data_IF_895113687247
#
_entry.id   IF_895113687247
#
_cell.length_a   1.000
_cell.length_b   1.000
_cell.length_c   1.000
_cell.angle_alpha   90.00
_cell.angle_beta   90.00
_cell.angle_gamma   90.00
#
_symmetry.space_group_name_H-M   'P 1'
#
loop_
_entity.id
_entity.type
_entity.pdbx_description
1 polymer ?
#
# COMPACT_ATOMS: atom_id res chain seq x y z
N UNK A 1 -60.38 26.77 20.93
CA UNK A 1 -59.40 25.30 21.24
C UNK A 1 -58.22 25.23 20.30
N UNK A 2 -57.58 24.64 20.89
CA UNK A 2 -56.22 24.54 20.61
C UNK A 2 -55.96 23.62 18.97
N UNK A 3 -55.58 24.16 18.12
CA UNK A 3 -54.98 23.26 17.24
C UNK A 3 -53.64 23.29 17.70
N UNK A 4 -52.84 22.18 18.78
CA UNK A 4 -51.37 22.24 19.14
C UNK A 4 -50.96 21.68 17.92
N UNK A 5 -49.86 22.31 17.16
CA UNK A 5 -48.29 21.19 16.77
C UNK A 5 -48.15 19.70 16.05
N UNK A 6 -48.26 19.49 14.82
CA UNK A 6 -48.08 18.44 14.13
C UNK A 6 -46.58 19.18 13.19
N UNK A 7 -45.34 19.88 13.70
CA UNK A 7 -44.50 19.91 13.00
C UNK A 7 -43.15 19.32 13.64
N UNK A 8 -43.32 18.12 13.45
CA UNK A 8 -42.45 17.08 14.28
C UNK A 8 -41.88 15.98 13.49
N UNK A 9 -40.40 15.68 13.51
CA UNK A 9 -39.82 14.59 13.10
C UNK A 9 -40.15 14.15 11.54
N UNK A 10 -39.24 15.03 10.52
CA UNK A 10 -38.87 14.15 9.40
C UNK A 10 -37.58 14.02 9.49
N UNK A 11 -36.59 14.45 9.95
CA UNK A 11 -34.68 14.70 9.78
C UNK A 11 -34.36 13.34 10.24
N UNK A 12 -35.22 12.13 9.86
CA UNK A 12 -34.03 11.47 9.68
C UNK A 12 -32.76 11.18 9.10
N UNK A 13 -31.80 11.85 9.57
CA UNK A 13 -30.34 12.07 9.27
C UNK A 13 -30.06 11.13 8.35
N UNK A 14 -29.70 10.46 7.14
CA UNK A 14 -29.29 9.26 6.41
C UNK A 14 -27.54 10.21 6.83
N UNK A 15 -27.01 9.84 8.11
CA UNK A 15 -25.57 9.79 7.96
C UNK A 15 -25.40 8.53 7.54
N UNK A 16 -25.33 8.18 6.23
CA UNK A 16 -24.29 7.34 5.54
C UNK A 16 -23.16 7.58 6.11
N UNK A 17 -22.81 6.77 6.77
CA UNK A 17 -21.75 6.40 7.83
C UNK A 17 -20.90 5.63 6.38
N UNK A 18 -20.51 6.16 5.12
CA UNK A 18 -19.24 5.52 4.63
C UNK A 18 -18.08 5.42 5.76
N UNK A 19 -18.10 4.66 6.46
CA UNK A 19 -16.56 3.94 7.37
C UNK A 19 -15.82 3.18 5.92
N UNK A 20 -15.30 4.19 5.52
CA UNK A 20 -14.20 4.24 4.51
C UNK A 20 -13.62 3.03 5.35
N UNK A 21 -13.86 1.62 5.22
CA UNK A 21 -12.93 0.82 5.86
C UNK A 21 -11.70 0.80 5.46
N UNK A 22 -11.09 0.90 6.54
CA UNK A 22 -9.47 1.53 6.85
C UNK A 22 -8.79 -0.02 6.29
N UNK A 23 -8.72 -0.46 4.51
CA UNK A 23 -8.29 -1.89 4.20
C UNK A 23 -6.92 -1.93 4.47
N UNK A 24 -6.70 -2.51 5.48
CA UNK A 24 -5.54 -3.14 6.02
C UNK A 24 -4.41 -1.93 6.83
N UNK A 25 -4.37 -1.92 8.18
CA UNK A 25 -3.32 -1.56 9.05
C UNK A 25 -2.67 -2.67 8.96
N UNK A 26 -1.80 -2.94 7.42
CA UNK A 26 -0.98 -3.78 7.15
C UNK A 26 0.35 -3.04 7.58
N UNK A 27 0.89 -3.38 8.62
CA UNK A 27 2.26 -3.49 8.62
C UNK A 27 3.49 -4.12 7.49
N UNK A 28 3.43 -3.97 6.98
CA UNK A 28 4.01 -4.85 5.71
C UNK A 28 5.72 -3.93 5.80
N UNK A 29 5.27 -2.59 5.76
CA UNK A 29 6.46 -2.00 7.01
C UNK A 29 5.54 -0.44 7.97
N UNK A 30 6.70 -1.24 9.38
CA UNK A 30 5.42 0.18 10.40
C UNK A 30 6.27 1.28 10.17
N UNK A 31 4.94 2.49 10.09
CA UNK A 31 5.48 3.72 9.44
C UNK A 31 6.54 4.07 10.21
N UNK A 32 7.00 4.07 11.16
CA UNK A 32 8.56 4.50 11.52
C UNK A 32 9.27 4.08 11.41
N UNK A 33 9.40 3.11 10.44
CA UNK A 33 10.67 2.01 9.48
C UNK A 33 11.74 3.38 8.86
N UNK A 34 12.52 4.14 9.15
CA UNK A 34 13.11 4.91 8.19
C UNK A 34 13.94 4.11 7.85
N UNK A 35 14.81 4.23 6.85
CA UNK A 35 15.84 3.76 5.73
C UNK A 35 17.04 4.66 5.20
N UNK A 36 17.78 4.26 6.20
CA UNK A 36 19.36 5.22 5.50
C UNK A 36 19.97 4.83 4.07
N UNK A 37 20.15 6.00 4.04
CA UNK A 37 20.96 6.16 2.63
C UNK A 37 21.92 7.16 2.07
N UNK A 38 22.45 6.92 3.72
CA UNK A 38 23.88 8.01 3.76
C UNK A 38 24.80 8.57 2.29
N UNK A 39 25.04 9.32 2.57
CA UNK A 39 25.63 10.21 1.12
C UNK A 39 24.79 9.91 -0.36
N UNK A 40 23.78 9.89 0.20
CA UNK A 40 22.59 10.47 -1.01
C UNK A 40 21.62 10.97 -1.01
N UNK A 41 21.78 12.29 -1.59
CA UNK A 41 21.02 13.77 -1.78
C UNK A 41 19.55 13.07 -1.96
N UNK A 42 18.55 13.98 -0.98
CA UNK A 42 16.98 13.73 -1.61
C UNK A 42 16.70 14.23 -3.02
N UNK A 43 17.33 15.18 -3.33
CA UNK A 43 17.30 14.85 -5.44
C UNK A 43 17.78 13.67 -5.80
N UNK A 44 18.91 13.01 -5.53
CA UNK A 44 19.23 12.01 -6.21
C UNK A 44 18.71 10.93 -5.48
N UNK A 45 18.09 10.71 -4.72
CA UNK A 45 16.90 9.70 -3.96
C UNK A 45 15.78 9.97 -5.14
N UNK A 46 14.96 10.83 -5.13
CA UNK A 46 13.66 11.48 -5.74
C UNK A 46 14.33 11.24 -7.26
N UNK A 47 15.18 11.51 -8.01
CA UNK A 47 15.63 10.89 -9.17
C UNK A 47 15.35 9.14 -9.57
N UNK A 48 16.43 9.01 -8.77
CA UNK A 48 16.28 7.32 -8.24
C UNK A 48 15.01 6.41 -8.55
N UNK A 49 14.46 7.15 -7.55
CA UNK A 49 12.87 6.69 -7.32
C UNK A 49 12.01 6.45 -8.51
N UNK A 50 11.82 8.01 -9.29
CA UNK A 50 11.78 7.82 -10.71
C UNK A 50 12.08 7.27 -11.66
N UNK A 51 13.20 7.02 -12.21
CA UNK A 51 13.82 6.06 -12.79
C UNK A 51 13.60 4.48 -12.41
N UNK A 52 13.75 3.95 -11.06
CA UNK A 52 13.32 2.93 -10.81
C UNK A 52 11.26 2.42 -11.02
N UNK A 53 10.86 3.47 -11.06
CA UNK A 53 9.27 3.91 -11.36
C UNK A 53 9.33 3.55 -13.11
N UNK A 54 9.85 4.10 -13.49
CA UNK A 54 9.65 4.23 -15.19
C UNK A 54 10.01 2.52 -15.85
N UNK A 55 11.45 2.07 -15.12
CA UNK A 55 11.86 0.46 -15.49
C UNK A 55 10.77 -0.75 -14.60
N UNK A 56 10.38 -0.68 -13.67
CA UNK A 56 9.70 -1.50 -12.69
C UNK A 56 8.46 -1.68 -13.06
N UNK A 57 8.03 -0.70 -13.57
CA UNK A 57 5.76 -0.89 -13.98
C UNK A 57 6.25 -0.63 -15.80
N UNK A 58 5.29 -1.59 -16.16
CA UNK A 58 5.01 -1.41 -17.85
C UNK A 58 4.54 -0.25 -18.42
N UNK A 59 3.45 0.27 -17.40
CA UNK A 59 3.13 1.61 -17.49
C UNK A 59 3.26 3.22 -16.50
N UNK A 60 4.63 3.15 -16.67
CA UNK A 60 4.63 3.86 -15.10
C UNK A 60 3.63 5.54 -15.20
N UNK A 61 3.15 5.86 -16.39
CA UNK A 61 2.24 7.04 -15.98
C UNK A 61 0.98 6.88 -15.33
N UNK A 62 0.49 5.31 -15.42
CA UNK A 62 -0.36 4.83 -15.06
C UNK A 62 -0.79 4.55 -13.85
N UNK A 63 0.29 3.86 -12.91
CA UNK A 63 0.98 4.38 -11.98
C UNK A 63 1.34 4.99 -11.05
N UNK A 64 1.89 6.10 -11.00
CA UNK A 64 1.83 7.14 -10.58
C UNK A 64 1.37 7.92 -9.95
N UNK A 65 1.14 8.41 -8.91
CA UNK A 65 -0.71 8.71 -8.71
C UNK A 65 -0.11 10.10 -7.73
N UNK A 66 1.35 10.48 -7.43
CA UNK A 66 1.85 11.78 -7.28
C UNK A 66 3.59 11.57 -7.20
N UNK A 67 4.22 13.02 -7.51
CA UNK A 67 5.55 13.06 -7.41
C UNK A 67 6.28 14.32 -7.04
N UNK A 68 5.81 14.84 -5.71
CA UNK A 68 6.24 15.96 -5.59
C UNK A 68 7.81 15.55 -5.12
N UNK A 69 8.40 16.80 -5.92
CA UNK A 69 9.83 16.93 -6.27
C UNK A 69 10.87 16.88 -4.98
N UNK A 70 11.87 15.76 -4.94
CA UNK A 70 12.21 15.63 -3.61
C UNK A 70 11.57 15.69 -2.15
N UNK A 71 10.61 15.64 -2.35
CA UNK A 71 9.59 14.74 -1.30
C UNK A 71 8.76 13.81 -0.89
N UNK A 72 8.32 12.91 -2.11
CA UNK A 72 7.48 12.12 -2.03
C UNK A 72 7.06 11.68 -3.64
N UNK A 73 6.82 10.45 -3.31
CA UNK A 73 6.80 9.51 -4.23
C UNK A 73 5.32 8.26 -4.29
N UNK A 74 4.17 8.78 -4.90
CA UNK A 74 3.08 7.56 -4.81
C UNK A 74 3.04 7.07 -5.59
N UNK A 75 2.77 5.50 -6.22
CA UNK A 75 2.26 4.36 -7.12
C UNK A 75 1.31 3.62 -6.31
N UNK A 76 0.40 3.38 -7.58
CA UNK A 76 -0.65 2.30 -7.11
C UNK A 76 -0.23 1.01 -8.53
N UNK A 77 -0.05 -0.32 -7.78
CA UNK A 77 0.58 -1.10 -8.31
C UNK A 77 -0.11 -3.09 -7.81
N UNK A 78 -0.52 -3.57 -8.56
CA UNK A 78 -1.22 -4.75 -8.85
C UNK A 78 0.41 -5.74 -8.51
N UNK A 79 0.47 -6.22 -7.10
CA UNK A 79 0.94 -7.93 -7.01
C UNK A 79 0.38 -9.15 -7.42
N UNK A 80 0.93 -10.03 -8.31
CA UNK A 80 0.14 -11.02 -8.33
C UNK A 80 1.46 -12.29 -7.62
N UNK A 81 0.87 -13.03 -6.29
CA UNK A 81 1.64 -13.59 -5.58
C UNK A 81 1.06 -14.92 -5.89
N UNK A 82 2.15 -15.86 -5.72
CA UNK A 82 2.41 -17.50 -5.82
C UNK A 82 1.78 -17.38 -4.39
N UNK A 83 0.51 -18.20 -3.73
CA UNK A 83 0.39 -18.32 -2.44
C UNK A 83 -0.17 -20.04 -2.45
N UNK A 84 -0.23 -20.59 -1.20
CA UNK A 84 -0.10 -22.23 -0.77
C UNK A 84 -0.98 -22.16 -0.03
N UNK A 85 -2.65 -22.47 -0.19
CA UNK A 85 -3.30 -22.86 0.67
C UNK A 85 -3.90 -24.90 0.74
N UNK A 86 -4.84 -24.99 1.68
CA UNK A 86 -4.85 -26.37 1.76
C UNK A 86 -5.37 -27.13 0.30
N UNK A 87 -5.75 -27.03 -0.47
CA UNK A 87 -6.23 -26.82 -2.05
C UNK A 87 -4.87 -26.59 -3.35
N UNK A 88 -3.93 -26.09 -2.71
CA UNK A 88 -2.52 -26.36 -3.17
C UNK A 88 -2.35 -24.75 -4.00
N UNK A 89 -1.77 -24.32 -5.09
CA UNK A 89 -1.10 -23.29 -5.50
C UNK A 89 -2.30 -22.43 -5.68
N UNK A 90 -2.34 -21.47 -4.89
CA UNK A 90 -3.11 -20.38 -5.30
C UNK A 90 -2.25 -18.67 -5.73
N UNK A 91 -3.11 -18.11 -6.90
CA UNK A 91 -2.41 -16.64 -7.12
C UNK A 91 -3.34 -15.75 -6.45
N UNK A 92 -2.94 -14.48 -5.90
CA UNK A 92 -2.88 -13.45 -5.05
C UNK A 92 -2.90 -12.21 -6.06
N UNK A 93 -4.31 -11.95 -6.98
CA UNK A 93 -4.25 -10.77 -7.49
C UNK A 93 -4.53 -9.60 -6.15
N UNK A 94 -3.62 -8.33 -5.98
CA UNK A 94 -3.59 -7.49 -5.09
C UNK A 94 -2.92 -6.10 -5.66
N UNK A 95 -3.94 -5.39 -5.68
CA UNK A 95 -4.07 -3.62 -5.84
C UNK A 95 -3.39 -3.30 -4.32
N UNK A 96 -2.52 -2.63 -4.64
CA UNK A 96 -1.98 -1.65 -3.70
C UNK A 96 -1.21 -0.28 -3.51
N UNK A 97 -1.36 0.81 -2.76
CA UNK A 97 -0.84 2.16 -2.38
C UNK A 97 0.54 2.12 -2.43
N UNK A 98 1.65 2.43 -2.75
CA UNK A 98 2.84 2.05 -2.10
C UNK A 98 3.46 3.75 -2.27
N UNK A 99 3.57 4.67 -0.73
CA UNK A 99 4.11 5.67 -0.85
C UNK A 99 5.73 5.74 -0.37
N UNK A 100 6.49 6.63 -1.00
CA UNK A 100 8.11 6.88 -0.72
C UNK A 100 8.06 7.90 -0.41
N UNK A 101 8.18 8.33 0.81
CA UNK A 101 8.45 9.62 1.68
C UNK A 101 10.48 10.02 1.53
N UNK A 102 10.79 10.73 1.04
CA UNK A 102 11.80 11.25 0.29
C UNK A 102 12.45 12.42 1.36
N UNK A 103 13.57 12.21 2.22
CA UNK A 103 14.26 13.21 3.16
C UNK A 103 15.40 13.27 2.74
N UNK A 104 16.77 14.17 3.21
CA UNK A 104 18.40 13.96 3.09
C UNK A 104 18.50 12.70 3.46
N UNK A 105 19.11 11.51 2.95
CA UNK A 105 19.53 11.06 2.87
C UNK A 105 18.89 9.54 3.27
N UNK A 106 17.54 9.61 3.24
CA UNK A 106 16.65 8.91 4.13
C UNK A 106 15.22 8.72 3.25
N UNK A 107 14.86 7.55 3.31
CA UNK A 107 13.23 7.18 3.07
C UNK A 107 12.90 6.72 4.32
N UNK A 108 11.53 6.87 3.68
CA UNK A 108 9.83 6.08 4.48
C UNK A 108 9.44 4.91 3.55
N UNK A 109 8.94 4.07 3.30
CA UNK A 109 8.16 3.38 2.80
C UNK A 109 7.09 3.03 3.18
N UNK A 110 6.00 3.38 2.50
CA UNK A 110 4.60 2.81 3.20
C UNK A 110 3.65 2.42 2.58
N UNK A 111 2.82 1.09 2.41
CA UNK A 111 2.20 0.57 1.66
C UNK A 111 1.14 -0.18 2.39
N UNK A 112 0.08 0.38 1.92
CA UNK A 112 -1.45 0.49 1.95
C UNK A 112 -2.38 0.18 1.26
N UNK A 113 -3.85 0.22 1.65
CA UNK A 113 -5.01 0.23 0.40
C UNK A 113 -4.83 -0.95 0.17
N UNK A 114 -4.39 -2.22 0.54
CA UNK A 114 -4.01 -3.34 -0.26
C UNK A 114 -5.58 -4.15 -0.58
N UNK A 115 -6.30 -4.04 -1.77
CA UNK A 115 -7.32 -4.56 -2.76
C UNK A 115 -7.28 -5.90 -2.81
N UNK A 116 -7.95 -6.93 -2.92
CA UNK A 116 -8.27 -8.32 -3.40
C UNK A 116 -8.88 -7.63 -4.68
N UNK A 117 -8.21 -8.71 -5.91
CA UNK A 117 -8.80 -8.90 -7.34
C UNK A 117 -9.28 -10.11 -7.52
N UNK A 118 -10.22 -10.31 -7.81
CA UNK A 118 -10.38 -11.79 -8.54
C UNK A 118 -11.00 -12.78 -7.35
N UNK A 119 -10.64 -13.62 -7.15
CA UNK A 119 -10.90 -14.64 -6.17
C UNK A 119 -10.61 -14.78 -5.00
N UNK A 120 -9.59 -13.56 -4.33
CA UNK A 120 -9.28 -13.26 -2.98
C UNK A 120 -10.39 -12.36 -2.70
N UNK A 121 -10.98 -12.89 -1.52
CA UNK A 121 -11.76 -12.06 -0.47
C UNK A 121 -11.39 -11.24 0.42
N UNK A 122 -11.43 -10.52 0.52
CA UNK A 122 -10.79 -9.62 1.99
C UNK A 122 -11.57 -10.43 2.84
N UNK A 123 -12.95 -11.37 3.32
CA UNK A 123 -13.60 -12.00 4.35
C UNK A 123 -12.61 -12.90 5.10
N UNK A 124 -11.70 -13.30 3.92
CA UNK A 124 -10.78 -14.63 4.01
C UNK A 124 -9.63 -14.05 5.09
N UNK A 125 -9.05 -12.94 4.73
CA UNK A 125 -7.97 -12.75 5.30
C UNK A 125 -8.38 -11.69 7.26
N UNK A 126 -9.43 -10.96 6.76
CA UNK A 126 -10.18 -10.27 7.73
C UNK A 126 -11.42 -10.38 8.60
N UNK A 127 -11.86 -10.01 9.53
CA UNK A 127 -12.86 -9.76 10.21
C UNK A 127 -13.68 -8.46 9.86
N UNK A 128 -14.83 -8.45 10.37
CA UNK A 128 -15.67 -6.81 9.96
C UNK A 128 -15.36 -5.76 10.61
N UNK A 129 -14.59 -5.98 11.73
CA UNK A 129 -13.98 -5.26 12.17
C UNK A 129 -12.31 -4.41 12.18
N UNK A 130 -11.88 -5.04 11.27
CA UNK A 130 -10.58 -4.67 10.60
C UNK A 130 -9.35 -5.92 10.84
N UNK A 131 -9.41 -6.88 12.17
CA UNK A 131 -8.75 -7.84 12.29
C UNK A 131 -7.81 -8.51 11.75
N UNK A 132 -6.96 -9.15 11.77
CA UNK A 132 -6.10 -9.92 11.09
C UNK A 132 -7.47 -11.13 11.59
N UNK A 133 -7.42 -12.18 10.59
CA UNK A 133 -8.26 -13.67 11.08
C UNK A 133 -6.76 -14.72 11.74
N UNK A 134 -6.47 -15.33 12.28
CA UNK A 134 -6.05 -16.48 12.34
C UNK A 134 -5.94 -17.67 12.41
N UNK A 135 -5.85 -18.47 11.28
CA UNK A 135 -6.16 -19.23 10.56
C UNK A 135 -4.84 -19.49 9.57
N UNK A 136 -4.77 -20.94 10.02
CA UNK A 136 -3.24 -21.40 9.23
C UNK A 136 -3.21 -20.82 7.98
N UNK A 137 -4.46 -21.02 6.56
CA UNK A 137 -4.26 -20.23 5.82
C UNK A 137 -4.22 -19.35 5.44
N UNK A 138 -4.41 -18.12 6.32
CA UNK A 138 -4.87 -16.84 6.34
C UNK A 138 -3.53 -16.43 6.51
N UNK A 139 -2.62 -17.55 7.29
CA UNK A 139 -1.24 -16.81 7.69
C UNK A 139 -0.49 -17.07 6.55
N UNK A 140 -0.55 -18.05 5.84
CA UNK A 140 0.28 -18.47 4.65
C UNK A 140 -0.22 -17.26 3.58
N UNK A 141 -0.78 -16.84 3.18
CA UNK A 141 -1.35 -15.57 2.58
C UNK A 141 -0.56 -14.21 3.02
N UNK A 142 -0.59 -14.10 4.37
CA UNK A 142 -0.27 -13.11 4.92
C UNK A 142 1.56 -13.29 4.80
N UNK A 143 2.07 -13.94 4.51
CA UNK A 143 3.42 -14.13 4.89
C UNK A 143 3.91 -14.14 3.36
N UNK A 144 3.15 -14.37 2.56
CA UNK A 144 3.62 -14.15 1.33
C UNK A 144 3.43 -12.82 0.70
N UNK A 145 2.19 -12.37 1.28
CA UNK A 145 2.18 -10.60 0.73
C UNK A 145 3.09 -9.99 1.44
N UNK A 146 3.69 -10.17 2.83
CA UNK A 146 4.58 -9.63 3.66
C UNK A 146 6.36 -10.08 2.64
N UNK A 147 6.36 -10.88 2.48
CA UNK A 147 7.66 -11.39 1.64
C UNK A 147 7.43 -10.68 0.58
N UNK A 148 6.45 -10.58 -0.60
CA UNK A 148 6.65 -9.97 -1.54
C UNK A 148 6.89 -8.52 -1.20
N UNK A 149 6.20 -7.53 -0.22
CA UNK A 149 6.31 -6.61 -0.05
C UNK A 149 7.64 -5.98 0.18
N UNK A 150 8.66 -6.82 1.67
CA UNK A 150 10.07 -6.96 1.73
C UNK A 150 10.77 -7.19 0.82
N UNK A 151 10.50 -7.82 -0.07
CA UNK A 151 11.49 -8.43 -1.24
C UNK A 151 11.39 -6.91 -2.20
N UNK A 152 9.52 -6.29 -2.55
CA UNK A 152 10.24 -5.37 -3.48
C UNK A 152 10.68 -4.01 -3.37
N UNK A 153 10.15 -3.97 -1.91
CA UNK A 153 10.67 -2.58 -0.92
C UNK A 153 12.95 -2.77 -1.02
N UNK A 154 13.15 -3.90 -0.85
CA UNK A 154 14.73 -4.05 -1.44
C UNK A 154 15.25 -3.93 -2.39
N UNK A 155 14.44 -3.97 -3.93
CA UNK A 155 14.72 -3.96 -5.11
C UNK A 155 14.60 -2.64 -5.18
N UNK A 156 13.90 -1.78 -4.19
CA UNK A 156 14.08 -0.41 -4.49
C UNK A 156 14.73 -0.09 -4.02
N UNK A 157 15.30 0.03 -2.70
CA UNK A 157 16.49 0.13 -1.98
C UNK A 157 18.21 0.08 -2.77
N UNK A 158 18.09 -1.29 -3.25
CA UNK A 158 19.10 -1.78 -3.55
C UNK A 158 19.21 -0.74 -5.48
N UNK A 159 18.34 -0.49 -5.89
CA UNK A 159 18.25 0.70 -7.31
C UNK A 159 18.68 1.59 -6.77
N UNK A 160 18.40 2.19 -5.67
CA UNK A 160 18.76 3.77 -5.43
C UNK A 160 20.34 3.83 -4.69
N UNK A 161 20.64 2.71 -3.93
CA UNK A 161 21.74 2.38 -3.37
C UNK A 161 23.22 2.54 -4.38
N UNK A 162 22.77 1.11 -5.37
CA UNK A 162 23.87 0.86 -6.52
C UNK A 162 24.24 1.87 -7.57
N UNK A 163 22.68 2.76 -8.22
CA UNK A 163 22.87 4.26 -8.69
C UNK A 163 23.77 5.12 -8.20
N UNK A 164 24.14 4.97 -7.37
CA UNK A 164 25.15 6.31 -7.16
C UNK A 164 26.25 6.49 -7.64
N UNK A 165 26.87 5.64 -8.38
CA UNK A 165 28.03 5.29 -9.13
C UNK A 165 27.84 5.57 -10.65
N UNK A 166 26.46 5.46 -11.46
CA UNK A 166 26.35 5.62 -12.62
C UNK A 166 26.60 7.01 -13.37
N UNK A 167 28.07 7.43 -13.26
CA UNK A 167 28.35 8.22 -13.93
C UNK A 167 29.13 7.30 -15.26
N UNK A 168 28.24 7.86 -16.29
CA UNK A 168 28.59 7.41 -18.04
C UNK A 168 29.39 8.38 -18.50
#
# INVERSE_FOLDING_TARGET
>A
MNKLLLFGAFIFGIYSSAQMFTAMPSRLMPEDKIISLEGISNKDIYQRVIKWVNITFKNPDKVLKSNIENDLVKVNGIWNIDSRDYFGRTQLDLEYTMQIDIKDQKIRVNIYDLKGLGNFKYYLCFKNNGERRDTKEVRNYLISIEKNAEAFIFNLINYIKENSNSDW
#
